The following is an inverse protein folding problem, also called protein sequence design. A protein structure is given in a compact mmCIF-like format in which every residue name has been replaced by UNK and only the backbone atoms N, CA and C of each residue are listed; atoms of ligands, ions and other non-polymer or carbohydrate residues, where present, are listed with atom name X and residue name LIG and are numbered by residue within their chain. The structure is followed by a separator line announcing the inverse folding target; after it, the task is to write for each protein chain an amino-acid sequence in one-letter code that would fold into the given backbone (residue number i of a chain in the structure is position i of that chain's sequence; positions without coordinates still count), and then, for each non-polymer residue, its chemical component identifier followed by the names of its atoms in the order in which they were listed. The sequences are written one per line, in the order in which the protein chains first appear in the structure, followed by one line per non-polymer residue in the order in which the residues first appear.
data_IF_243938252344
#
_entry.id   IF_243938252344
#
_cell.length_a   1.000
_cell.length_b   1.000
_cell.length_c   1.000
_cell.angle_alpha   90.00
_cell.angle_beta   90.00
_cell.angle_gamma   90.00
#
_symmetry.space_group_name_H-M   'P 1'
#
loop_
_entity.id
_entity.type
_entity.pdbx_description
1 polymer ?
#
# COMPACT_ATOMS: atom_id res chain seq x y z
N UNK A 1 5.20 -13.95 -5.22
CA UNK A 1 3.95 -13.85 -4.08
C UNK A 1 2.83 -13.25 -4.70
N UNK A 2 1.50 -13.37 -4.93
CA UNK A 2 0.73 -12.76 -4.88
C UNK A 2 -0.22 -11.57 -4.14
N UNK A 3 0.71 -11.13 -3.40
CA UNK A 3 0.41 -10.50 -2.25
C UNK A 3 0.02 -8.90 -2.63
N UNK A 4 -1.13 -8.48 -2.02
CA UNK A 4 -1.64 -6.92 -2.83
C UNK A 4 -0.78 -5.57 -1.59
N UNK A 5 -0.48 -4.50 -2.60
CA UNK A 5 -0.45 -3.49 -1.22
C UNK A 5 -1.18 -2.76 -2.09
N UNK A 6 -1.82 -1.90 -0.93
CA UNK A 6 -2.96 -0.92 -0.46
C UNK A 6 -2.83 -0.09 -0.52
N UNK A 7 -1.95 1.44 -1.09
CA UNK A 7 -1.56 2.74 -0.79
C UNK A 7 -2.66 3.71 -1.77
N UNK A 8 -2.57 4.83 -0.98
CA UNK A 8 -4.16 5.67 -1.83
C UNK A 8 -2.98 7.12 -1.36
N UNK A 9 -2.55 7.55 -2.66
CA UNK A 9 -2.20 9.18 -2.58
C UNK A 9 -2.94 10.17 -1.90
N UNK A 10 -2.37 10.72 -0.91
CA UNK A 10 -3.07 11.85 -0.45
C UNK A 10 -3.79 12.61 -1.21
N UNK A 11 -3.36 12.92 -1.83
CA UNK A 11 -3.99 14.13 -3.12
C UNK A 11 -5.23 13.55 -3.56
N UNK A 12 -5.50 12.26 -3.97
CA UNK A 12 -6.85 11.30 -4.26
C UNK A 12 -7.36 11.37 -2.90
N UNK A 13 -6.80 11.11 -1.67
CA UNK A 13 -7.51 11.57 -0.40
C UNK A 13 -8.33 12.71 -0.04
N UNK A 14 -7.61 13.60 -0.53
CA UNK A 14 -8.26 15.09 -0.75
C UNK A 14 -9.12 15.41 -1.13
N UNK A 15 -9.48 14.21 -2.54
CA UNK A 15 -10.35 15.07 -3.90
C UNK A 15 -11.20 14.31 -3.21
N UNK A 16 -11.31 12.95 -2.64
CA UNK A 16 -12.65 11.99 -2.58
C UNK A 16 -13.36 12.51 -1.12
N UNK A 17 -12.57 13.23 -0.11
CA UNK A 17 -13.29 14.21 0.71
C UNK A 17 -13.46 15.27 0.68
N UNK A 18 -13.56 15.80 -0.62
CA UNK A 18 -13.78 16.89 -1.19
C UNK A 18 -15.03 16.88 -1.76
N UNK A 19 -15.33 15.63 -2.80
CA UNK A 19 -16.38 15.49 -3.32
C UNK A 19 -17.55 14.84 -2.43
N UNK A 20 -16.67 13.73 -1.19
CA UNK A 20 -17.91 13.59 0.07
C UNK A 20 -18.53 15.01 0.57
N UNK A 21 -17.82 15.71 0.37
CA UNK A 21 -18.25 17.13 1.17
C UNK A 21 -19.45 18.01 0.70
N UNK A 22 -19.18 17.65 -0.95
CA UNK A 22 -20.23 18.57 -1.63
C UNK A 22 -21.11 17.84 -2.35
N UNK A 23 -21.06 16.60 -2.51
CA UNK A 23 -22.01 16.02 -2.68
C UNK A 23 -23.28 14.93 -1.86
N UNK A 24 -24.25 16.01 -2.14
CA UNK A 24 -25.35 15.54 -1.21
C UNK A 24 -25.58 14.08 -1.58
N UNK A 25 -25.31 13.05 -2.46
CA UNK A 25 -25.38 11.50 -2.68
C UNK A 25 -24.43 10.98 -1.13
N UNK A 26 -23.38 11.80 -1.05
CA UNK A 26 -22.23 11.35 0.24
C UNK A 26 -22.62 11.23 1.25
N UNK A 27 -24.40 11.69 1.64
CA UNK A 27 -24.35 12.27 3.06
C UNK A 27 -24.55 10.39 3.60
N UNK A 28 -24.48 10.57 4.79
CA UNK A 28 -24.52 8.88 5.23
C UNK A 28 -23.92 7.99 4.64
N UNK A 29 -23.41 7.57 3.98
CA UNK A 29 -22.56 6.78 2.93
C UNK A 29 -20.92 6.53 3.65
N UNK A 30 -20.92 5.21 3.25
CA UNK A 30 -19.33 4.62 4.27
C UNK A 30 -18.53 4.33 2.01
N UNK A 31 -17.74 4.71 2.21
CA UNK A 31 -17.21 4.66 1.16
C UNK A 31 -15.49 4.27 1.23
N UNK A 32 -15.09 3.07 0.65
CA UNK A 32 -13.46 2.68 0.62
C UNK A 32 -12.69 3.26 -0.10
N UNK A 33 -11.87 3.53 -0.09
CA UNK A 33 -10.79 4.38 -1.25
C UNK A 33 -9.33 3.59 -1.25
N UNK A 34 -9.07 2.91 -2.13
CA UNK A 34 -8.46 2.31 -2.61
C UNK A 34 -7.51 2.48 -3.39
N UNK A 35 -6.39 1.76 -3.70
CA UNK A 35 -5.83 1.82 -4.99
C UNK A 35 -4.72 0.83 -4.68
N UNK A 36 -4.97 -0.41 -5.38
CA UNK A 36 -4.26 -1.41 -5.16
C UNK A 36 -3.07 -1.90 -6.49
N UNK A 37 -2.13 -2.09 -5.65
CA UNK A 37 -0.95 -2.80 -6.90
C UNK A 37 -0.35 -3.99 -6.14
N UNK A 38 0.56 -4.93 -7.35
CA UNK A 38 1.30 -6.39 -6.62
C UNK A 38 2.18 -5.48 -5.68
N UNK A 39 2.49 -6.41 -4.68
CA UNK A 39 3.59 -5.90 -3.48
C UNK A 39 4.80 -5.88 -4.26
N UNK A 40 5.00 -6.61 -5.30
CA UNK A 40 6.58 -6.89 -6.01
C UNK A 40 6.32 -5.34 -6.56
N UNK A 41 5.55 -4.83 -7.31
CA UNK A 41 5.55 -3.49 -8.26
C UNK A 41 6.01 -2.48 -7.20
N UNK A 42 5.28 -2.51 -6.18
CA UNK A 42 5.58 -1.44 -5.27
C UNK A 42 7.07 -1.52 -5.05
N UNK A 43 7.84 -2.78 -4.34
CA UNK A 43 8.90 -3.04 -3.75
C UNK A 43 9.93 -2.34 -5.02
N UNK A 44 9.42 -2.73 -5.80
CA UNK A 44 10.31 -2.12 -7.42
C UNK A 44 10.96 -0.69 -7.09
N UNK A 45 9.77 -0.24 -7.29
CA UNK A 45 9.37 0.99 -7.09
C UNK A 45 10.32 1.95 -6.67
N UNK A 46 9.96 1.50 -5.19
CA UNK A 46 10.88 2.14 -3.97
C UNK A 46 12.08 1.89 -4.66
N UNK A 47 12.79 1.02 -4.83
CA UNK A 47 14.35 0.56 -5.05
C UNK A 47 14.85 1.60 -6.13
N UNK A 48 13.70 1.71 -6.76
CA UNK A 48 14.07 2.38 -8.58
C UNK A 48 14.43 3.75 -7.63
N UNK A 49 12.80 4.36 -7.08
CA UNK A 49 13.05 5.94 -5.92
C UNK A 49 14.58 6.10 -5.59
N UNK A 50 15.00 5.24 -4.53
CA UNK A 50 16.05 5.33 -3.80
C UNK A 50 17.44 4.91 -4.11
N UNK A 51 17.45 4.84 -5.56
CA UNK A 51 18.63 4.24 -6.54
C UNK A 51 19.58 2.89 -6.47
N UNK A 52 18.54 2.16 -5.59
CA UNK A 52 19.11 0.75 -5.33
C UNK A 52 18.58 -0.74 -6.55
N UNK A 53 19.25 -1.91 -6.34
CA UNK A 53 18.70 -2.80 -6.94
C UNK A 53 17.43 -3.70 -6.44
N UNK A 54 16.51 -3.82 -7.15
CA UNK A 54 15.50 -4.37 -6.92
C UNK A 54 15.89 -5.72 -6.23
N UNK A 55 15.25 -6.64 -5.11
CA UNK A 55 15.71 -7.78 -4.73
C UNK A 55 14.65 -8.61 -5.63
N UNK A 56 15.38 -9.96 -5.75
CA UNK A 56 15.28 -10.59 -6.92
C UNK A 56 15.07 -12.21 -6.21
N UNK A 57 15.93 -12.24 -4.79
CA UNK A 57 15.23 -13.43 -3.94
C UNK A 57 13.49 -13.43 -3.50
N UNK A 58 12.81 -14.12 -3.19
CA UNK A 58 11.54 -14.49 -2.47
C UNK A 58 11.44 -15.74 -1.52
N UNK A 59 11.30 -15.02 -0.47
CA UNK A 59 11.73 -16.77 0.65
C UNK A 59 10.40 -17.29 0.99
N UNK A 60 10.21 -18.38 1.43
CA UNK A 60 9.14 -18.87 2.16
C UNK A 60 8.83 -18.41 3.43
N UNK A 61 7.24 -17.73 3.43
CA UNK A 61 6.95 -16.99 4.18
C UNK A 61 6.84 -17.99 6.02
N UNK A 62 7.20 -19.28 6.37
CA UNK A 62 7.49 -19.96 7.26
C UNK A 62 8.79 -19.96 8.36
N UNK A 63 9.37 -19.68 6.97
CA UNK A 63 11.37 -19.91 7.19
C UNK A 63 11.94 -18.38 7.71
N UNK A 64 11.09 -17.24 6.83
CA UNK A 64 11.25 -15.43 7.43
C UNK A 64 10.41 -15.61 8.64
N UNK A 65 9.45 -16.40 9.34
CA UNK A 65 8.33 -16.24 10.52
C UNK A 65 9.31 -16.95 11.84
N UNK A 66 10.29 -18.10 11.38
CA UNK A 66 10.89 -18.68 12.50
C UNK A 66 12.05 -17.81 12.52
N UNK A 67 12.69 -17.54 11.67
CA UNK A 67 14.24 -16.72 11.69
C UNK A 67 13.91 -15.41 12.79
N UNK A 68 12.58 -14.83 12.14
CA UNK A 68 12.29 -13.81 12.85
C UNK A 68 12.18 -13.74 14.61
N UNK A 69 11.76 -15.02 15.06
CA UNK A 69 11.22 -15.04 16.30
C UNK A 69 12.75 -15.72 17.06
N UNK A 70 13.51 -16.35 16.52
CA UNK A 70 14.73 -16.52 17.11
C UNK A 70 15.81 -15.78 17.08
N UNK A 71 15.68 -14.69 16.25
CA UNK A 71 16.60 -13.56 16.28
C UNK A 71 15.68 -12.65 16.74
N UNK A 72 14.51 -11.85 16.91
CA UNK A 72 14.18 -11.19 17.59
C UNK A 72 14.54 -11.32 19.27
N UNK A 73 14.72 -12.29 19.46
CA UNK A 73 15.08 -12.97 21.43
C UNK A 73 16.59 -12.38 21.21
N UNK A 74 17.48 -12.33 20.21
CA UNK A 74 18.67 -11.60 20.45
C UNK A 74 18.92 -10.26 20.12
N UNK A 75 18.17 -9.78 18.95
CA UNK A 75 18.66 -8.64 19.20
C UNK A 75 16.99 -7.98 18.28
N UNK A 76 16.84 -6.50 19.10
CA UNK A 76 15.63 -5.94 18.65
C UNK A 76 15.60 -5.53 16.77
N UNK A 77 15.36 -6.40 16.17
CA UNK A 77 15.34 -6.16 14.47
C UNK A 77 14.30 -5.04 14.45
N UNK A 78 14.06 -4.60 12.67
CA UNK A 78 13.23 -3.70 12.50
C UNK A 78 11.85 -4.77 12.05
N UNK A 79 12.43 -6.07 12.18
CA UNK A 79 11.34 -6.79 11.27
C UNK A 79 10.29 -7.59 12.28
N UNK A 80 9.29 -7.64 12.20
CA UNK A 80 8.40 -8.01 13.21
C UNK A 80 7.34 -9.12 12.28
N UNK A 81 6.89 -9.51 13.53
CA UNK A 81 5.82 -10.50 12.52
C UNK A 81 4.50 -9.86 12.23
N UNK A 82 4.15 -8.62 12.47
CA UNK A 82 3.16 -7.46 11.99
C UNK A 82 3.77 -7.05 10.38
N UNK A 83 4.84 -6.94 10.54
CA UNK A 83 5.47 -6.82 8.94
C UNK A 83 5.52 -7.38 8.26
N UNK A 84 5.64 -9.09 8.57
CA UNK A 84 5.92 -10.46 7.65
C UNK A 84 4.02 -10.37 7.39
N UNK A 85 3.31 -10.57 8.24
CA UNK A 85 1.93 -9.75 7.77
C UNK A 85 1.28 -9.32 6.83
N UNK A 86 1.99 -7.96 7.08
CA UNK A 86 1.39 -6.39 6.08
C UNK A 86 2.17 -7.22 5.15
N UNK A 87 3.06 -7.51 4.41
CA UNK A 87 4.05 -7.80 3.18
C UNK A 87 2.97 -9.31 3.03
N UNK A 88 2.74 -10.21 3.69
CA UNK A 88 2.12 -11.43 2.74
C UNK A 88 0.66 -10.90 2.39
N UNK A 89 -0.02 -9.91 3.08
CA UNK A 89 -1.55 -10.12 2.87
C UNK A 89 -2.01 -9.39 1.53
N UNK A 90 -3.38 -10.38 1.25
CA UNK A 90 -3.61 -9.63 -0.21
C UNK A 90 -5.20 -9.26 -0.14
N UNK A 91 -5.77 -8.62 0.72
CA UNK A 91 -6.55 -8.01 0.94
C UNK A 91 -6.56 -7.18 0.15
N UNK A 92 -8.00 -7.00 -0.57
CA UNK A 92 -8.58 -5.83 -1.88
C UNK A 92 -9.91 -5.39 -1.25
N UNK A 93 -10.14 -3.86 -1.30
CA UNK A 93 -10.98 -3.23 -0.66
C UNK A 93 -11.63 -2.84 -2.02
N UNK A 94 -13.30 -2.94 -2.61
CA UNK A 94 -13.85 -2.84 -3.54
C UNK A 94 -14.25 -1.10 -3.72
N UNK A 95 -13.96 -0.50 -4.64
CA UNK A 95 -13.69 0.80 -4.85
C UNK A 95 -15.19 1.30 -5.78
N UNK A 96 -16.03 0.17 -6.17
CA UNK A 96 -16.98 0.45 -6.71
C UNK A 96 -18.25 1.18 -6.55
N UNK A 97 -18.39 1.54 -4.93
CA UNK A 97 -19.19 1.97 -4.50
C UNK A 97 -18.90 4.01 -5.15
N UNK A 98 -17.92 4.53 -4.61
CA UNK A 98 -17.35 5.58 -5.02
C UNK A 98 -17.27 6.22 -6.07
N UNK A 99 -16.51 4.86 -7.29
CA UNK A 99 -16.67 5.25 -8.49
C UNK A 99 -18.51 5.25 -9.21
N UNK A 100 -19.40 4.72 -8.59
CA UNK A 100 -20.74 5.21 -9.01
C UNK A 100 -21.20 5.85 -8.31
N UNK A 101 -20.82 6.18 -6.86
CA UNK A 101 -21.59 7.14 -6.68
C UNK A 101 -21.07 8.72 -6.69
N UNK A 102 -19.76 9.21 -6.81
CA UNK A 102 -19.17 10.34 -6.92
C UNK A 102 -18.46 10.26 -8.50
N UNK A 103 -18.38 9.77 -9.20
CA UNK A 103 -17.40 9.01 -10.35
C UNK A 103 -16.02 9.64 -9.61
N UNK A 104 -15.38 8.74 -8.98
CA UNK A 104 -14.47 9.09 -8.14
C UNK A 104 -13.25 7.87 -8.74
N UNK A 105 -12.05 8.04 -9.12
CA UNK A 105 -11.40 7.32 -9.21
C UNK A 105 -10.04 7.34 -8.86
N UNK A 106 -9.06 6.51 -7.84
CA UNK A 106 -7.61 7.65 -7.59
C UNK A 106 -6.95 7.56 -9.21
N UNK A 107 -5.92 8.37 -9.21
CA UNK A 107 -5.39 9.52 -10.20
C UNK A 107 -3.92 8.78 -10.32
N UNK A 108 -3.27 8.80 -9.01
CA UNK A 108 -2.24 9.17 -8.68
C UNK A 108 -1.50 7.32 -8.39
N UNK A 109 -1.30 6.74 -9.13
CA UNK A 109 -0.76 5.37 -9.13
C UNK A 109 0.49 5.54 -8.14
N UNK A 110 0.62 4.62 -7.19
CA UNK A 110 1.96 4.32 -6.36
C UNK A 110 3.31 4.00 -7.00
N UNK A 111 3.01 3.09 -7.89
CA UNK A 111 4.08 3.05 -9.17
C UNK A 111 5.05 4.03 -9.36
N UNK A 112 4.07 5.16 -9.97
CA UNK A 112 5.07 6.28 -10.19
C UNK A 112 5.17 7.69 -9.52
N UNK A 113 4.64 7.71 -8.05
CA UNK A 113 4.23 8.49 -7.18
C UNK A 113 5.29 8.03 -6.07
N UNK A 114 5.30 6.92 -5.38
CA UNK A 114 6.44 6.66 -4.29
C UNK A 114 7.44 7.04 -4.41
N UNK A 115 7.97 7.73 -4.84
CA UNK A 115 9.49 8.32 -5.14
C UNK A 115 9.39 9.57 -4.85
N UNK A 116 8.07 10.63 -4.71
CA UNK A 116 7.71 11.85 -3.92
C UNK A 116 8.57 11.46 -2.42
N UNK A 117 8.10 10.40 -1.97
CA UNK A 117 8.04 10.56 -0.72
C UNK A 117 9.92 10.32 -0.30
N UNK A 118 10.46 10.14 -1.26
CA UNK A 118 12.15 10.14 -0.72
C UNK A 118 12.88 11.43 -1.46
N UNK A 119 12.15 12.13 -1.68
CA UNK A 119 12.61 13.66 -2.52
C UNK A 119 12.54 14.50 -0.87
N UNK A 120 14.45 14.88 -0.35
CA UNK A 120 13.99 15.39 0.77
C UNK A 120 14.01 16.98 0.06
N UNK A 121 13.10 17.78 0.21
CA UNK A 121 13.27 19.17 -0.16
C UNK A 121 14.46 19.68 0.68
#
# INVERSE_FOLDING_TARGET
SSSIATYVHVDDVVEALYLCSKDVRAKNELFNISNDCSMKVLIRSIAVAVDTSPPWITLPESLVRLAVVIVNKISKLPVTQKRIDALVQKTSYPTSKIESYLDFSPRKNVEHHIGELFKND
#
